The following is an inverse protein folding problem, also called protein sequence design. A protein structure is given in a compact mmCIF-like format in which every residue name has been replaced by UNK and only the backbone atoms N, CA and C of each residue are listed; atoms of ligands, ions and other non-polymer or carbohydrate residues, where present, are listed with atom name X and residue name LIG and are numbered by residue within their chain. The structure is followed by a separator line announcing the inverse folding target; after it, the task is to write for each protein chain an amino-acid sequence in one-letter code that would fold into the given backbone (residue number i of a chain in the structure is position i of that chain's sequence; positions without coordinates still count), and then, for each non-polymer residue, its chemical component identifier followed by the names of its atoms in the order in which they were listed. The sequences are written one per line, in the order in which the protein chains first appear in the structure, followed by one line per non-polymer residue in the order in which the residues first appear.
data_IF_728741229034
#
_entry.id   IF_728741229034
#
_cell.length_a   1.000
_cell.length_b   1.000
_cell.length_c   1.000
_cell.angle_alpha   90.00
_cell.angle_beta   90.00
_cell.angle_gamma   90.00
#
_symmetry.space_group_name_H-M   'P 1'
#
loop_
_entity.id
_entity.type
_entity.pdbx_description
1 polymer ?
#
# COMPACT_ATOMS: atom_id res chain seq x y z
N UNK A 1 10.13 12.42 -25.93
CA UNK A 1 11.12 11.95 -26.78
C UNK A 1 11.74 10.85 -25.87
N UNK A 2 11.57 9.49 -26.00
CA UNK A 2 11.49 7.98 -25.58
C UNK A 2 13.33 7.70 -25.29
N UNK A 3 14.23 8.30 -24.07
CA UNK A 3 15.38 8.08 -24.00
C UNK A 3 15.46 6.69 -23.39
N UNK A 4 16.02 5.42 -24.50
CA UNK A 4 16.25 4.29 -23.85
C UNK A 4 17.19 4.65 -23.26
N UNK A 5 17.89 3.94 -22.06
CA UNK A 5 19.42 4.07 -21.50
C UNK A 5 20.03 3.17 -22.29
N UNK A 6 21.28 3.18 -22.79
CA UNK A 6 21.99 2.48 -23.38
C UNK A 6 22.53 1.67 -22.24
N UNK A 7 22.89 -0.24 -22.64
CA UNK A 7 23.15 -0.75 -21.74
C UNK A 7 24.76 -1.34 -21.80
N UNK A 8 25.62 -0.45 -22.91
CA UNK A 8 26.35 -0.40 -22.88
C UNK A 8 27.30 0.35 -21.50
N UNK A 9 26.66 1.03 -20.50
CA UNK A 9 27.43 1.70 -19.64
C UNK A 9 27.65 0.78 -18.37
N UNK A 10 27.30 -0.80 -18.06
CA UNK A 10 26.78 -1.22 -17.17
C UNK A 10 28.11 -2.58 -17.38
N UNK A 11 29.35 -1.98 -18.53
CA UNK A 11 30.35 -2.85 -18.68
C UNK A 11 31.87 -2.27 -18.46
N UNK A 12 31.54 -2.35 -17.03
CA UNK A 12 32.92 -1.88 -16.29
C UNK A 12 33.20 -2.32 -15.05
N UNK A 13 32.29 -3.34 -14.06
CA UNK A 13 32.39 -4.18 -13.02
C UNK A 13 32.75 -5.63 -13.71
N UNK A 14 33.93 -6.08 -13.28
CA UNK A 14 34.57 -7.21 -13.38
C UNK A 14 34.22 -8.19 -12.02
N UNK A 15 33.40 -9.40 -11.57
CA UNK A 15 33.29 -9.55 -10.70
C UNK A 15 34.61 -9.78 -9.90
N UNK A 16 34.59 -9.10 -8.63
CA UNK A 16 35.99 -9.08 -7.81
C UNK A 16 35.33 -10.28 -6.76
N UNK A 17 36.10 -11.21 -6.63
CA UNK A 17 36.22 -12.49 -5.94
C UNK A 17 35.76 -11.82 -4.55
N UNK A 18 35.00 -12.19 -3.96
CA UNK A 18 34.81 -11.57 -2.05
C UNK A 18 35.62 -11.79 -1.46
N UNK A 19 37.02 -10.61 -1.35
CA UNK A 19 37.82 -9.92 -0.01
C UNK A 19 36.54 -10.32 1.01
N UNK A 20 36.86 -10.63 2.72
CA UNK A 20 35.96 -10.39 3.47
C UNK A 20 36.33 -9.26 4.57
N UNK A 21 35.18 -8.71 4.79
CA UNK A 21 34.99 -7.77 5.80
C UNK A 21 35.52 -6.61 5.51
N UNK A 22 34.71 -5.96 5.57
CA UNK A 22 34.33 -4.34 6.06
C UNK A 22 32.90 -4.21 6.12
N UNK A 23 31.89 -4.82 6.62
CA UNK A 23 29.99 -4.25 6.62
C UNK A 23 30.40 -3.00 7.55
N UNK A 24 30.91 -2.70 8.00
CA UNK A 24 30.32 -1.96 9.68
C UNK A 24 30.60 -0.37 8.86
N UNK A 25 30.49 0.51 7.64
CA UNK A 25 30.60 1.59 7.81
C UNK A 25 29.74 2.25 6.25
N UNK A 26 28.82 1.69 6.42
CA UNK A 26 27.97 2.70 5.55
C UNK A 26 27.05 2.59 6.12
N UNK A 27 26.34 3.59 7.28
CA UNK A 27 25.51 3.93 8.09
C UNK A 27 24.58 4.00 7.09
N UNK A 28 23.43 3.28 6.99
CA UNK A 28 22.26 3.51 6.46
C UNK A 28 21.99 4.86 6.78
N UNK A 29 21.07 6.01 6.14
CA UNK A 29 20.26 7.16 6.59
C UNK A 29 20.06 7.30 7.75
N UNK A 30 20.06 7.44 9.35
CA UNK A 30 19.01 7.62 10.47
C UNK A 30 17.76 7.46 10.07
N UNK A 31 17.33 6.19 10.79
CA UNK A 31 15.70 5.85 10.27
C UNK A 31 14.97 6.45 11.63
N UNK A 32 14.48 8.20 11.88
CA UNK A 32 14.42 8.65 12.32
C UNK A 32 12.76 9.02 12.06
N UNK A 33 11.76 7.84 12.98
CA UNK A 33 10.26 8.12 12.83
C UNK A 33 9.70 9.59 13.59
N UNK A 34 10.58 10.17 14.02
CA UNK A 34 10.21 11.69 14.84
C UNK A 34 10.44 12.82 13.69
N UNK A 35 10.81 12.36 12.49
CA UNK A 35 10.88 13.27 11.38
C UNK A 35 9.22 13.58 9.96
N UNK A 36 8.38 12.41 10.51
CA UNK A 36 7.38 12.17 10.20
C UNK A 36 6.10 13.12 11.14
N UNK A 37 5.86 13.91 10.32
CA UNK A 37 4.40 15.18 11.06
C UNK A 37 3.79 14.67 10.40
N UNK A 38 2.26 14.07 10.97
CA UNK A 38 1.51 14.14 10.14
C UNK A 38 0.44 15.48 10.04
N UNK A 39 0.44 15.57 10.83
CA UNK A 39 -0.27 17.14 11.37
C UNK A 39 0.34 18.54 10.69
N UNK A 40 1.81 18.44 10.47
CA UNK A 40 2.00 19.83 9.66
C UNK A 40 1.54 19.35 7.88
N UNK A 41 1.98 17.69 7.48
CA UNK A 41 1.34 17.77 6.72
C UNK A 41 -0.08 17.78 5.97
N UNK A 42 -0.94 17.73 7.31
CA UNK A 42 -2.22 17.93 6.82
C UNK A 42 -2.61 19.48 7.16
N UNK A 43 -2.11 20.40 7.68
CA UNK A 43 -2.45 21.87 7.46
C UNK A 43 -1.44 22.38 6.06
N UNK A 44 -0.29 21.92 5.71
CA UNK A 44 0.12 22.39 4.30
C UNK A 44 -0.62 21.74 2.90
N UNK A 45 -1.28 20.51 3.76
CA UNK A 45 -2.06 20.41 2.30
C UNK A 45 -3.61 20.47 2.40
N UNK A 46 -3.99 21.55 2.61
CA UNK A 46 -5.45 22.04 3.11
C UNK A 46 -5.39 22.78 1.62
N UNK A 47 -6.81 22.98 1.70
CA UNK A 47 -7.41 23.44 0.02
C UNK A 47 -6.25 22.67 -1.45
N UNK A 48 -4.65 22.19 -1.04
CA UNK A 48 -4.04 21.53 -1.72
C UNK A 48 -4.52 20.11 -2.68
N UNK A 49 -5.42 19.27 -1.89
CA UNK A 49 -5.58 18.13 -2.29
C UNK A 49 -7.10 18.30 -2.37
N UNK A 50 -7.50 17.13 -2.77
CA UNK A 50 -9.13 16.62 -2.36
C UNK A 50 -9.44 16.40 -1.06
N UNK A 51 -10.25 16.86 -0.50
CA UNK A 51 -10.88 16.40 0.90
C UNK A 51 -12.34 15.42 0.00
N UNK A 52 -11.50 14.33 -0.15
CA UNK A 52 -11.82 12.93 -0.61
C UNK A 52 -13.29 12.24 -0.20
N UNK A 53 -14.26 12.44 -0.39
CA UNK A 53 -15.58 11.76 0.79
C UNK A 53 -15.68 10.62 1.72
N UNK A 54 -16.49 10.45 2.45
CA UNK A 54 -16.54 9.63 3.70
C UNK A 54 -18.05 8.35 3.26
N UNK A 55 -17.59 6.99 2.39
CA UNK A 55 -18.35 6.32 1.55
C UNK A 55 -19.11 4.91 2.57
N UNK A 56 -20.04 5.19 3.20
CA UNK A 56 -20.66 3.84 3.48
C UNK A 56 -22.22 3.45 2.90
N UNK A 57 -21.98 1.92 3.06
CA UNK A 57 -23.13 1.07 2.61
C UNK A 57 -23.64 0.17 3.39
N UNK A 58 -25.20 0.30 4.00
CA UNK A 58 -25.59 -0.38 5.00
C UNK A 58 -25.69 -2.07 4.56
N UNK A 59 -25.23 -2.69 3.83
CA UNK A 59 -25.20 -3.96 2.50
C UNK A 59 -23.51 -4.25 3.05
N UNK A 60 -22.63 -3.68 2.65
CA UNK A 60 -21.16 -3.89 3.57
C UNK A 60 -21.54 -3.99 5.21
N UNK A 61 -22.21 -2.78 5.54
CA UNK A 61 -22.18 -3.39 6.72
C UNK A 61 -22.58 -4.34 7.49
N UNK A 62 -23.74 -4.98 6.89
CA UNK A 62 -24.27 -6.47 7.37
C UNK A 62 -23.44 -7.09 7.29
N UNK A 63 -22.59 -7.75 5.78
CA UNK A 63 -21.64 -8.33 5.51
C UNK A 63 -20.42 -8.35 6.22
N UNK A 64 -20.12 -7.15 6.50
CA UNK A 64 -18.99 -6.95 7.70
C UNK A 64 -18.95 -7.45 8.99
N UNK A 65 -20.59 -7.35 9.62
CA UNK A 65 -21.00 -7.17 11.10
C UNK A 65 -20.59 -6.18 11.69
N UNK A 66 -20.24 -5.25 11.11
CA UNK A 66 -19.54 -3.83 11.81
C UNK A 66 -20.03 -2.91 10.96
N UNK A 67 -19.64 -1.44 11.15
CA UNK A 67 -20.04 -0.09 10.30
C UNK A 67 -18.37 -0.09 10.42
N UNK A 68 -18.51 0.56 8.09
CA UNK A 68 -17.30 0.22 7.71
C UNK A 68 -17.60 1.45 7.16
N UNK A 69 -16.90 2.11 7.33
CA UNK A 69 -16.21 3.97 6.41
C UNK A 69 -15.14 4.09 5.58
N UNK A 70 -15.53 4.04 4.84
CA UNK A 70 -14.60 4.39 3.60
C UNK A 70 -14.20 5.60 2.93
N UNK A 71 -12.68 5.98 3.44
CA UNK A 71 -12.27 7.51 2.63
C UNK A 71 -12.17 6.94 1.36
N UNK A 72 -12.54 7.38 0.54
CA UNK A 72 -12.71 7.64 -1.14
C UNK A 72 -11.08 8.23 -1.91
N UNK A 73 -10.20 7.78 -1.47
CA UNK A 73 -9.27 8.13 -1.85
C UNK A 73 -8.51 7.46 -3.32
N UNK A 74 -9.54 6.64 -4.01
CA UNK A 74 -9.53 6.56 -5.24
C UNK A 74 -10.23 7.95 -5.91
N UNK A 75 -10.64 8.46 -5.44
CA UNK A 75 -11.45 9.48 -6.00
C UNK A 75 -10.42 11.20 -6.18
N UNK A 76 -8.79 10.82 -5.60
CA UNK A 76 -7.89 11.65 -5.38
C UNK A 76 -7.73 12.35 -6.34
N UNK A 77 -7.28 13.53 -6.92
CA UNK A 77 -6.13 13.67 -7.65
C UNK A 77 -5.65 13.07 -8.51
N UNK A 78 -5.09 12.71 -9.55
CA UNK A 78 -4.66 11.69 -9.89
C UNK A 78 -4.45 9.84 -9.42
N UNK A 79 -6.06 9.94 -9.13
CA UNK A 79 -6.91 8.72 -8.78
C UNK A 79 -6.30 7.70 -7.52
N UNK A 80 -5.38 8.07 -6.59
CA UNK A 80 -4.82 7.86 -5.44
C UNK A 80 -4.50 8.83 -3.99
N UNK A 81 -4.75 7.90 -3.13
CA UNK A 81 -3.86 8.55 -1.85
C UNK A 81 -2.33 9.42 -1.98
N UNK A 82 -1.91 8.75 -3.48
CA UNK A 82 -0.12 8.96 -3.40
C UNK A 82 0.17 10.10 -3.56
N UNK A 83 -1.20 11.05 -4.20
CA UNK A 83 -1.15 12.45 -4.68
C UNK A 83 -0.68 13.31 -2.99
N UNK A 84 -1.02 13.03 -2.04
CA UNK A 84 -0.92 13.55 -0.61
C UNK A 84 0.81 13.33 -0.30
N UNK A 85 1.16 12.20 -0.29
CA UNK A 85 2.87 12.26 -0.28
C UNK A 85 3.67 12.54 -1.36
N UNK A 86 3.41 12.35 -2.44
CA UNK A 86 4.04 12.79 -3.63
C UNK A 86 3.98 14.89 -3.84
N UNK A 87 2.77 15.16 -3.12
CA UNK A 87 2.52 16.55 -3.42
C UNK A 87 3.34 17.24 -2.27
N UNK A 88 3.04 17.00 -0.79
CA UNK A 88 3.80 17.10 0.08
C UNK A 88 5.15 17.17 -0.04
N UNK A 89 6.11 16.20 -0.35
CA UNK A 89 7.32 15.57 -0.78
C UNK A 89 8.09 16.93 -1.55
N UNK A 90 7.42 16.58 -3.02
CA UNK A 90 8.14 17.51 -3.79
C UNK A 90 7.67 19.18 -3.51
N UNK A 91 6.63 19.55 -2.65
CA UNK A 91 6.36 20.98 -2.08
C UNK A 91 7.76 21.39 -1.27
N UNK A 92 8.13 20.34 -0.23
CA UNK A 92 8.73 21.12 0.41
C UNK A 92 10.23 21.10 -0.21
N UNK A 93 10.69 19.72 -1.20
CA UNK A 93 11.95 19.42 -1.76
C UNK A 93 12.52 20.93 -2.55
N UNK A 94 10.46 21.86 -3.35
CA UNK A 94 11.05 23.41 -3.47
C UNK A 94 10.98 24.15 -2.95
N UNK A 95 10.84 24.08 -2.01
CA UNK A 95 11.05 24.92 -1.02
C UNK A 95 12.70 25.03 -0.48
N UNK A 96 13.11 24.05 -0.32
CA UNK A 96 14.20 23.79 0.01
C UNK A 96 15.29 24.66 -1.46
N UNK A 97 14.78 24.64 -2.37
CA UNK A 97 15.16 25.28 -3.81
C UNK A 97 15.96 24.18 -4.72
N UNK A 98 14.96 23.11 -4.71
CA UNK A 98 15.24 21.45 -5.97
C UNK A 98 14.41 22.18 -6.82
N UNK A 99 15.17 22.37 -8.16
CA UNK A 99 14.41 22.25 -9.14
C UNK A 99 13.90 21.10 -10.05
N UNK A 100 14.13 19.98 -9.67
CA UNK A 100 13.79 18.48 -9.96
C UNK A 100 13.88 17.26 -9.19
N UNK A 101 13.30 16.43 -9.87
CA UNK A 101 12.91 15.34 -8.48
C UNK A 101 13.30 13.74 -9.70
N UNK A 102 13.78 12.88 -8.79
CA UNK A 102 13.51 12.09 -9.31
C UNK A 102 12.88 11.09 -8.55
N UNK A 103 12.19 9.68 -9.54
CA UNK A 103 11.44 8.71 -8.59
C UNK A 103 11.16 7.16 -9.58
N UNK A 104 11.37 6.09 -8.81
CA UNK A 104 11.40 4.95 -9.67
C UNK A 104 9.43 4.26 -8.66
N UNK A 105 8.61 4.55 -9.82
CA UNK A 105 7.20 3.37 -9.30
C UNK A 105 6.88 3.62 -10.94
N UNK A 106 6.43 2.34 -11.05
CA UNK A 106 5.46 1.85 -12.22
C UNK A 106 3.99 2.37 -12.36
N UNK A 107 3.30 2.91 -10.74
CA UNK A 107 2.20 2.98 -10.87
C UNK A 107 1.58 4.74 -10.47
N UNK A 108 0.88 4.73 -9.01
CA UNK A 108 0.04 5.96 -8.44
C UNK A 108 1.66 6.88 -8.48
N UNK A 109 2.49 6.44 -8.03
CA UNK A 109 3.69 7.29 -7.61
C UNK A 109 4.31 7.95 -8.05
N UNK A 110 4.30 7.14 -9.49
CA UNK A 110 5.11 8.05 -10.51
C UNK A 110 3.90 9.69 -11.19
N UNK A 111 2.57 9.13 -10.76
CA UNK A 111 1.54 9.73 -11.52
C UNK A 111 1.48 10.89 -10.77
N UNK A 112 1.72 11.28 -9.35
CA UNK A 112 1.73 11.60 -8.11
C UNK A 112 2.74 12.48 -7.94
N UNK A 113 4.16 12.18 -8.49
CA UNK A 113 5.50 13.26 -8.08
C UNK A 113 5.05 13.57 -9.58
N UNK A 114 4.87 13.61 -10.80
CA UNK A 114 4.52 14.08 -11.93
C UNK A 114 3.99 15.63 -11.84
N UNK A 115 2.17 14.72 -11.25
CA UNK A 115 1.39 15.94 -11.11
C UNK A 115 2.46 16.96 -10.34
N UNK A 116 2.76 16.77 -8.80
CA UNK A 116 3.47 17.20 -8.13
C UNK A 116 4.34 18.30 -8.64
N UNK A 117 5.33 17.99 -9.24
CA UNK A 117 6.43 18.71 -10.09
C UNK A 117 6.12 19.61 -10.86
N UNK A 118 4.45 19.34 -11.87
CA UNK A 118 4.16 20.02 -12.76
C UNK A 118 3.32 20.84 -12.25
N UNK A 119 2.38 21.07 -10.68
CA UNK A 119 1.99 22.20 -10.07
C UNK A 119 3.16 23.42 -9.49
N UNK A 120 4.83 22.45 -9.33
CA UNK A 120 5.42 23.34 -8.45
C UNK A 120 6.15 24.24 -9.99
N UNK A 121 6.19 23.53 -11.32
CA UNK A 121 6.88 24.32 -12.17
C UNK A 121 8.20 23.46 -12.08
N UNK A 122 8.36 22.37 -11.86
CA UNK A 122 9.82 22.01 -11.50
C UNK A 122 9.95 20.45 -12.50
N UNK A 123 11.07 19.94 -12.83
CA UNK A 123 11.40 18.67 -13.08
C UNK A 123 10.76 17.33 -12.59
N UNK A 124 10.27 16.48 -13.74
CA UNK A 124 10.38 15.11 -12.95
C UNK A 124 10.72 13.89 -13.88
N UNK A 125 11.57 13.31 -13.74
CA UNK A 125 12.39 11.93 -13.87
C UNK A 125 11.62 10.54 -13.15
N UNK A 126 10.97 9.80 -14.03
CA UNK A 126 10.45 8.78 -13.56
C UNK A 126 11.15 7.55 -14.04
N UNK A 127 11.55 6.46 -13.84
CA UNK A 127 12.57 5.23 -13.82
C UNK A 127 10.97 4.29 -13.90
N UNK A 128 11.22 3.58 -15.00
CA UNK A 128 10.34 2.43 -15.22
C UNK A 128 11.05 1.18 -15.66
N UNK A 129 10.55 0.42 -15.75
CA UNK A 129 11.04 -1.02 -15.97
C UNK A 129 11.29 -1.06 -17.45
N UNK A 130 12.08 -1.58 -18.47
CA UNK A 130 11.97 -1.99 -19.78
C UNK A 130 10.91 -2.20 -20.88
N UNK A 131 9.94 -3.72 -19.79
CA UNK A 131 8.64 -4.00 -20.46
C UNK A 131 7.60 -3.48 -19.52
N UNK A 132 7.70 -1.89 -18.75
CA UNK A 132 6.33 -1.60 -18.31
C UNK A 132 5.30 -1.22 -19.74
N UNK A 133 3.90 -1.77 -19.34
CA UNK A 133 2.80 -1.68 -20.04
C UNK A 133 3.08 0.10 -20.54
N UNK A 134 2.63 0.02 -21.72
CA UNK A 134 2.44 1.30 -22.88
C UNK A 134 1.50 2.15 -21.93
N UNK A 135 0.28 1.02 -21.19
CA UNK A 135 -0.86 2.43 -20.91
C UNK A 135 0.01 3.11 -19.60
N UNK A 136 1.10 2.23 -18.53
CA UNK A 136 1.69 2.99 -17.51
C UNK A 136 2.73 3.88 -17.97
N UNK A 137 3.27 3.85 -19.16
CA UNK A 137 4.07 4.71 -19.49
C UNK A 137 3.50 6.19 -19.98
N UNK A 138 2.43 5.76 -20.87
CA UNK A 138 1.94 7.35 -21.30
C UNK A 138 1.16 8.00 -19.93
N UNK A 139 0.58 7.18 -19.18
CA UNK A 139 -0.08 7.85 -18.16
C UNK A 139 1.26 8.43 -17.17
N UNK A 140 2.04 8.43 -16.98
CA UNK A 140 3.34 8.68 -16.49
C UNK A 140 3.51 10.23 -17.14
N UNK A 141 3.90 10.21 -18.70
CA UNK A 141 3.79 11.52 -19.79
C UNK A 141 2.92 12.13 -19.52
N UNK A 142 1.87 12.28 -19.45
CA UNK A 142 0.21 12.83 -19.43
C UNK A 142 0.44 13.40 -18.24
N UNK A 143 0.79 13.19 -16.78
CA UNK A 143 1.03 13.28 -15.87
C UNK A 143 2.35 14.51 -16.03
N UNK A 144 3.21 15.05 -16.85
CA UNK A 144 4.06 15.53 -17.22
C UNK A 144 5.78 15.09 -16.60
N UNK A 145 5.83 13.64 -16.53
CA UNK A 145 6.89 13.20 -16.48
C UNK A 145 7.76 13.06 -17.59
N UNK A 146 9.34 12.93 -17.42
CA UNK A 146 10.23 12.39 -18.29
C UNK A 146 10.66 10.80 -18.09
N UNK A 147 10.34 10.29 -18.82
CA UNK A 147 9.72 8.44 -18.22
C UNK A 147 11.43 8.02 -18.92
N UNK A 148 12.23 7.28 -18.77
CA UNK A 148 13.41 6.66 -18.48
C UNK A 148 13.06 5.26 -18.33
N UNK A 149 12.99 4.50 -19.15
CA UNK A 149 12.91 2.97 -19.15
C UNK A 149 14.47 2.37 -19.08
N UNK A 150 14.72 1.87 -18.03
CA UNK A 150 15.49 0.92 -17.15
C UNK A 150 15.47 -0.27 -15.90
N UNK A 151 16.21 -1.31 -16.50
CA UNK A 151 16.19 -2.45 -15.89
C UNK A 151 15.40 -3.27 -15.72
N UNK A 152 15.15 -4.88 -15.34
CA UNK A 152 14.28 -5.76 -15.63
C UNK A 152 13.97 -5.77 -14.12
N UNK A 153 14.65 -5.52 -12.99
CA UNK A 153 14.50 -6.20 -11.92
C UNK A 153 14.70 -4.39 -10.93
N UNK A 154 14.11 -4.76 -9.69
CA UNK A 154 14.13 -3.73 -8.89
C UNK A 154 15.69 -2.77 -8.52
N UNK A 155 16.76 -3.50 -8.31
CA UNK A 155 17.90 -3.10 -8.10
C UNK A 155 18.78 -2.34 -9.08
N UNK A 156 18.52 -3.10 -10.54
CA UNK A 156 18.86 -2.12 -11.58
C UNK A 156 18.26 -0.89 -11.88
N UNK A 157 16.66 -0.60 -11.40
CA UNK A 157 16.15 0.92 -11.49
C UNK A 157 16.58 1.91 -10.78
N UNK A 158 16.69 1.04 -9.07
CA UNK A 158 17.47 1.96 -8.03
C UNK A 158 18.70 2.74 -8.41
N UNK A 159 19.47 1.62 -9.06
CA UNK A 159 21.03 2.42 -9.81
C UNK A 159 21.06 3.63 -10.23
N UNK A 160 19.89 3.17 -11.37
CA UNK A 160 19.61 4.57 -12.53
C UNK A 160 19.26 5.28 -11.53
N UNK A 161 17.86 5.32 -11.08
CA UNK A 161 17.31 6.33 -9.94
C UNK A 161 18.73 7.23 -9.44
N UNK A 162 19.47 6.78 -8.46
CA UNK A 162 20.96 7.08 -7.84
C UNK A 162 21.79 7.69 -9.09
N UNK A 163 21.80 7.21 -9.79
CA UNK A 163 22.69 7.87 -10.88
C UNK A 163 22.23 9.05 -11.39
N UNK A 164 20.92 9.23 -11.89
CA UNK A 164 20.42 10.57 -12.36
C UNK A 164 20.01 11.23 -11.43
N UNK A 165 19.96 11.00 -10.28
CA UNK A 165 20.18 11.80 -8.61
C UNK A 165 21.26 12.81 -8.56
N UNK A 166 22.10 11.39 -9.00
CA UNK A 166 23.57 12.38 -8.76
C UNK A 166 24.22 13.18 -10.07
N UNK A 167 24.24 13.02 -10.89
CA UNK A 167 23.86 13.79 -12.72
C UNK A 167 23.11 15.09 -12.35
N UNK A 168 22.14 14.55 -12.03
CA UNK A 168 21.11 16.18 -12.32
C UNK A 168 21.33 17.08 -10.69
N UNK A 169 21.53 16.34 -9.69
CA UNK A 169 21.14 16.96 -8.11
C UNK A 169 20.10 16.86 -8.10
N UNK A 170 19.12 16.26 -8.61
CA UNK A 170 17.35 16.10 -8.25
C UNK A 170 17.72 15.07 -7.07
N UNK A 171 17.02 15.13 -6.29
CA UNK A 171 16.51 14.47 -5.00
C UNK A 171 15.35 12.80 -5.80
N UNK A 172 15.97 12.08 -4.68
CA UNK A 172 14.62 11.09 -5.20
C UNK A 172 13.86 11.22 -3.91
N UNK A 173 12.51 11.21 -4.65
CA UNK A 173 11.13 10.49 -3.97
C UNK A 173 11.06 9.42 -3.80
N UNK A 174 11.13 9.17 -2.82
CA UNK A 174 10.77 7.13 -2.65
C UNK A 174 9.46 7.28 -2.73
N UNK A 175 8.31 5.91 -2.55
CA UNK A 175 7.11 5.98 -2.71
C UNK A 175 6.89 5.26 -1.51
N UNK A 176 7.59 4.68 -0.04
CA UNK A 176 6.89 4.52 1.02
C UNK A 176 7.87 4.86 2.09
N UNK A 177 9.31 4.78 1.21
CA UNK A 177 10.41 5.32 2.62
C UNK A 177 11.05 6.43 2.45
N UNK A 178 10.28 7.72 2.53
CA UNK A 178 10.56 9.05 2.97
C UNK A 178 9.56 9.69 3.45
N UNK A 179 10.27 10.34 4.61
CA UNK A 179 9.22 11.19 5.48
C UNK A 179 8.05 11.74 5.60
N UNK A 180 8.02 12.96 4.25
CA UNK A 180 7.22 13.62 3.88
C UNK A 180 6.14 12.88 2.99
N UNK A 181 6.47 11.75 2.69
CA UNK A 181 5.99 11.01 1.63
C UNK A 181 4.42 10.08 2.53
N UNK A 182 5.78 9.96 3.88
CA UNK A 182 4.65 9.16 4.93
C UNK A 182 3.52 9.65 5.55
N UNK A 183 4.18 11.26 5.68
CA UNK A 183 3.30 12.15 6.32
C UNK A 183 2.03 12.54 5.78
N UNK A 184 2.25 12.70 4.13
CA UNK A 184 1.44 13.67 3.41
C UNK A 184 0.09 12.35 3.26
N UNK A 185 1.04 10.60 3.00
CA UNK A 185 0.07 9.50 3.00
C UNK A 185 -0.94 9.26 4.61
N UNK A 186 -0.55 9.71 5.28
CA UNK A 186 -1.32 9.82 7.05
C UNK A 186 -2.45 10.63 6.65
N UNK A 187 -2.44 11.26 6.39
CA UNK A 187 -3.69 12.50 6.14
C UNK A 187 -4.83 12.06 5.85
N UNK A 188 -4.72 11.05 4.74
CA UNK A 188 -6.07 10.72 4.60
C UNK A 188 -6.45 9.84 5.57
N UNK A 189 -5.60 8.99 6.33
CA UNK A 189 -6.02 8.85 7.90
C UNK A 189 -6.46 9.05 9.05
N UNK A 190 -5.67 10.97 9.00
CA UNK A 190 -6.28 11.84 9.69
C UNK A 190 -7.88 12.79 9.26
N UNK A 191 -7.99 12.54 7.84
CA UNK A 191 -9.27 13.20 8.02
C UNK A 191 -10.62 12.08 8.38
N UNK A 192 -9.86 10.73 8.06
CA UNK A 192 -11.11 10.00 8.01
C UNK A 192 -11.73 9.69 9.30
N UNK A 193 -10.45 9.84 10.42
CA UNK A 193 -10.34 9.76 11.79
C UNK A 193 -11.35 10.83 12.26
N UNK A 194 -11.37 11.96 11.97
CA UNK A 194 -11.89 13.40 12.34
C UNK A 194 -13.24 13.35 11.54
N UNK A 195 -13.67 12.81 10.07
CA UNK A 195 -14.88 12.87 10.00
C UNK A 195 -15.78 12.08 10.57
N UNK A 196 -14.92 10.92 10.84
CA UNK A 196 -16.10 9.99 11.74
C UNK A 196 -16.13 10.33 13.12
N UNK A 197 -15.26 10.95 13.94
CA UNK A 197 -15.63 11.45 15.03
C UNK A 197 -16.74 12.70 15.11
N UNK A 198 -16.69 13.77 13.88
CA UNK A 198 -17.54 14.28 13.53
C UNK A 198 -18.88 14.10 13.82
N UNK A 199 -18.77 13.16 12.80
CA UNK A 199 -20.54 12.24 12.32
C UNK A 199 -21.25 11.63 13.36
N UNK A 200 -20.09 11.62 14.60
CA UNK A 200 -20.73 10.63 15.86
C UNK A 200 -20.09 8.91 15.86
N UNK A 201 -19.71 8.66 14.83
CA UNK A 201 -19.30 7.64 14.30
C UNK A 201 -17.70 7.02 14.61
N UNK A 202 -17.37 7.58 15.83
CA UNK A 202 -15.22 7.54 16.27
C UNK A 202 -15.06 6.01 16.03
N UNK A 203 -14.12 6.01 15.83
CA UNK A 203 -12.94 4.35 15.03
C UNK A 203 -12.99 3.49 16.10
N UNK A 204 -13.52 2.40 16.12
CA UNK A 204 -12.15 1.46 16.90
C UNK A 204 -11.12 0.75 15.93
N UNK A 205 -11.22 0.85 15.08
CA UNK A 205 -9.98 0.50 14.10
C UNK A 205 -10.03 0.97 12.32
N UNK A 206 -8.73 1.00 12.05
CA UNK A 206 -8.27 1.53 10.58
C UNK A 206 -7.40 0.17 10.61
N UNK A 207 -8.50 0.05 9.02
CA UNK A 207 -7.87 -0.86 8.13
C UNK A 207 -7.41 -0.78 7.07
N UNK A 208 -5.60 -0.73 6.67
CA UNK A 208 -5.07 -0.35 5.52
C UNK A 208 -4.40 -1.11 4.77
N UNK A 209 -4.58 -1.49 3.36
CA UNK A 209 -3.64 -2.13 2.60
C UNK A 209 -2.62 -1.58 2.41
N UNK A 210 -1.21 -2.84 2.95
CA UNK A 210 0.41 -2.29 2.60
C UNK A 210 0.81 -3.28 1.78
N UNK A 211 1.27 -2.15 0.78
CA UNK A 211 2.74 -2.29 -0.16
C UNK A 211 4.15 -2.16 0.77
N UNK A 212 4.79 -1.11 0.73
CA UNK A 212 6.06 -0.50 1.05
C UNK A 212 5.78 -0.31 2.66
N UNK A 213 4.12 0.00 3.33
CA UNK A 213 4.12 0.27 4.21
C UNK A 213 3.59 1.78 4.59
N UNK A 214 4.28 2.48 3.56
CA UNK A 214 4.12 4.33 4.08
C UNK A 214 2.78 4.37 4.18
N UNK A 215 1.56 4.18 3.61
CA UNK A 215 0.13 4.61 4.21
C UNK A 215 0.22 3.84 5.79
N UNK A 216 0.66 2.67 5.93
CA UNK A 216 0.11 2.14 7.34
C UNK A 216 1.11 2.67 8.23
N UNK A 217 1.77 2.95 8.00
CA UNK A 217 2.63 3.69 8.88
C UNK A 217 2.55 5.08 9.20
N UNK A 218 1.41 5.95 8.23
CA UNK A 218 1.21 7.40 8.21
C UNK A 218 0.03 7.46 9.10
N UNK A 219 -0.78 5.99 8.76
CA UNK A 219 -2.18 5.91 9.75
C UNK A 219 -1.89 5.42 11.28
N UNK A 220 -0.94 4.67 11.47
CA UNK A 220 -0.45 4.36 12.91
C UNK A 220 0.08 5.65 13.87
N UNK A 221 1.09 6.58 12.84
CA UNK A 221 1.08 8.14 13.21
C UNK A 221 -0.75 9.16 13.64
N UNK A 222 -1.14 9.10 12.75
CA UNK A 222 -2.72 9.51 12.68
C UNK A 222 -3.39 9.26 13.53
N UNK A 223 -3.31 8.15 13.91
CA UNK A 223 -4.26 7.52 14.87
C UNK A 223 -3.22 7.58 16.25
N UNK A 224 -2.62 8.10 16.72
CA UNK A 224 -1.53 7.92 18.09
C UNK A 224 -2.31 8.45 18.85
N UNK A 225 -2.19 8.64 20.05
CA UNK A 225 -3.21 8.89 21.30
C UNK A 225 -4.82 8.69 21.09
N UNK A 226 -5.31 7.84 20.39
CA UNK A 226 -6.43 7.60 19.98
C UNK A 226 -6.41 6.14 20.63
N UNK A 227 -7.93 5.76 20.88
CA UNK A 227 -7.95 4.33 21.38
C UNK A 227 -8.37 4.02 19.93
N UNK A 228 -7.60 3.50 18.95
CA UNK A 228 -8.09 3.59 17.76
C UNK A 228 -6.56 2.14 17.16
N UNK A 229 -7.21 0.77 17.25
CA UNK A 229 -6.31 -0.29 16.32
C UNK A 229 -6.32 0.10 15.38
N UNK A 230 -4.83 -0.25 14.37
CA UNK A 230 -4.59 -0.24 13.02
C UNK A 230 -4.26 -1.62 12.82
N UNK A 231 -4.77 -2.51 11.51
CA UNK A 231 -4.39 -3.38 10.98
C UNK A 231 -3.56 -3.02 9.69
N UNK A 232 -2.81 -4.04 8.84
CA UNK A 232 -2.38 -3.94 7.97
C UNK A 232 -2.87 -5.04 7.03
N UNK A 233 -3.13 -4.73 6.04
CA UNK A 233 -3.59 -6.03 4.63
C UNK A 233 -2.83 -6.18 3.36
N UNK A 234 -2.29 -7.29 3.80
CA UNK A 234 -1.13 -7.95 2.21
C UNK A 234 -1.81 -9.30 1.56
N UNK A 235 -1.90 -9.27 0.25
CA UNK A 235 -2.05 -10.17 -0.18
C UNK A 235 -1.31 -11.78 -0.11
N UNK A 236 -1.23 -12.92 -0.20
CA UNK A 236 -0.53 -14.25 0.41
C UNK A 236 0.54 -13.99 -0.91
N UNK A 237 1.65 -14.64 -0.34
CA UNK A 237 3.25 -14.42 -0.77
C UNK A 237 3.73 -12.86 -1.15
N UNK A 238 2.37 -11.83 -0.83
CA UNK A 238 3.73 -10.38 -1.04
C UNK A 238 2.96 -9.76 0.66
N UNK A 239 3.48 -10.91 1.44
CA UNK A 239 3.29 -10.74 2.98
C UNK A 239 5.08 -10.25 3.95
N UNK A 240 5.55 -9.37 3.11
CA UNK A 240 6.52 -8.81 3.88
C UNK A 240 6.69 -8.19 5.02
N UNK A 241 5.51 -7.72 5.37
CA UNK A 241 5.61 -6.33 6.87
C UNK A 241 5.32 -7.36 7.57
N UNK A 242 4.32 -8.76 7.69
CA UNK A 242 3.82 -9.68 8.36
C UNK A 242 5.45 -10.30 8.76
N UNK A 243 6.03 -10.78 7.93
CA UNK A 243 7.49 -11.56 7.98
C UNK A 243 8.19 -10.76 8.70
N UNK A 244 8.67 -9.33 8.18
CA UNK A 244 9.22 -8.38 8.87
C UNK A 244 8.64 -8.63 10.77
N UNK A 245 7.75 -8.36 10.81
CA UNK A 245 7.35 -8.04 12.02
C UNK A 245 7.58 -9.53 13.25
N UNK A 246 6.81 -10.75 12.47
CA UNK A 246 7.79 -12.12 12.75
C UNK A 246 9.26 -11.81 13.48
N UNK A 247 9.87 -11.63 12.42
CA UNK A 247 11.32 -11.39 12.72
C UNK A 247 12.50 -10.40 13.29
N UNK A 248 11.77 -9.47 13.85
CA UNK A 248 11.79 -8.16 14.36
C UNK A 248 12.68 -6.94 13.49
N UNK A 249 12.64 -7.80 12.04
CA UNK A 249 13.87 -6.55 11.59
C UNK A 249 12.86 -6.75 9.96
N UNK A 250 13.15 -5.49 8.70
CA UNK A 250 12.65 -5.85 7.47
C UNK A 250 13.00 -7.16 6.91
N UNK A 251 12.41 -7.99 6.16
CA UNK A 251 12.20 -9.28 5.77
C UNK A 251 11.97 -8.97 4.14
N UNK A 252 13.11 -9.46 3.60
CA UNK A 252 12.34 -9.16 1.85
C UNK A 252 11.97 -10.32 1.25
N UNK A 253 10.92 -10.80 0.46
CA UNK A 253 10.16 -11.70 -0.12
C UNK A 253 10.40 -11.77 -1.48
N UNK A 254 10.26 -12.95 -2.34
CA UNK A 254 9.90 -12.59 -3.50
C UNK A 254 8.23 -12.43 -4.34
N UNK A 255 8.30 -11.52 -4.52
CA UNK A 255 6.49 -11.06 -4.73
C UNK A 255 5.72 -12.15 -5.41
N UNK A 256 4.59 -13.06 -5.03
CA UNK A 256 3.98 -14.27 -5.78
C UNK A 256 3.27 -12.51 -6.78
N UNK A 257 2.53 -13.60 -7.75
CA UNK A 257 1.60 -13.04 -8.62
C UNK A 257 -0.03 -12.24 -7.58
N UNK A 258 -0.30 -11.35 -8.23
CA UNK A 258 -1.48 -10.70 -7.44
C UNK A 258 -2.45 -10.06 -8.32
N UNK A 259 -3.40 -9.80 -8.33
CA UNK A 259 -4.18 -8.96 -9.28
C UNK A 259 -4.01 -8.01 -8.15
N UNK A 260 -3.63 -7.37 -7.21
CA UNK A 260 -2.94 -6.47 -6.26
C UNK A 260 -2.35 -5.69 -6.53
N UNK A 261 -1.59 -5.30 -8.18
CA UNK A 261 -0.32 -4.93 -8.57
C UNK A 261 0.46 -4.17 -7.73
N UNK A 262 -0.49 -3.44 -7.12
CA UNK A 262 0.65 -1.86 -6.25
C UNK A 262 0.85 -2.64 -4.89
N UNK A 263 0.09 -3.70 -4.27
CA UNK A 263 1.12 -4.31 -3.53
C UNK A 263 1.88 -5.14 -3.40
N UNK A 264 2.93 -5.32 -4.24
CA UNK A 264 3.77 -6.25 -4.80
C UNK A 264 5.55 -5.59 -4.36
N UNK A 265 5.80 -4.53 -3.41
CA UNK A 265 6.89 -4.76 -2.89
C UNK A 265 7.60 -5.89 -2.93
N UNK A 266 9.20 -5.90 -2.44
CA UNK A 266 9.48 -6.77 -2.04
C UNK A 266 10.03 -6.59 -0.32
N UNK A 267 10.18 -5.67 0.11
CA UNK A 267 10.34 -5.29 1.53
C UNK A 267 9.80 -4.54 1.69
N UNK A 268 9.31 -4.04 2.93
CA UNK A 268 8.24 -2.85 3.83
C UNK A 268 10.15 -2.14 3.80
N UNK A 269 9.60 -0.78 3.65
CA UNK A 269 10.49 0.42 3.75
C UNK A 269 11.02 0.52 5.50
N UNK A 270 12.52 1.02 5.47
CA UNK A 270 13.60 1.04 6.44
C UNK A 270 12.36 1.79 8.02
N UNK A 271 11.80 2.60 7.08
CA UNK A 271 11.25 3.90 8.15
C UNK A 271 9.51 3.86 8.40
N UNK A 272 8.78 3.04 7.66
CA UNK A 272 7.43 2.62 7.52
C UNK A 272 7.87 1.36 8.80
N UNK A 273 8.83 0.45 8.82
CA UNK A 273 8.89 -0.80 9.67
C UNK A 273 9.34 -0.28 11.31
N UNK A 274 10.15 0.60 11.31
CA UNK A 274 10.65 1.03 12.50
C UNK A 274 9.30 2.26 13.00
N UNK A 275 8.06 2.60 12.20
CA UNK A 275 6.81 3.06 12.80
C UNK A 275 5.92 2.27 13.72
N UNK A 276 5.99 1.45 12.36
CA UNK A 276 4.49 0.04 12.62
C UNK A 276 5.18 -1.23 13.24
N UNK A 277 6.35 -1.92 13.60
CA UNK A 277 6.47 -2.62 14.37
C UNK A 277 5.89 -2.38 16.26
N UNK A 278 6.02 -1.25 16.49
CA UNK A 278 5.42 -1.17 17.72
C UNK A 278 3.71 -0.70 18.09
N UNK A 279 3.27 -0.09 16.43
CA UNK A 279 2.15 0.57 16.84
C UNK A 279 1.04 -0.10 16.21
N UNK A 280 1.50 -1.06 15.05
CA UNK A 280 0.29 -2.05 14.73
C UNK A 280 -0.46 -3.07 15.45
N UNK A 281 -0.99 -3.29 15.25
CA UNK A 281 -2.55 -4.59 15.64
C UNK A 281 -1.92 -5.70 15.23
N UNK A 282 -1.77 -5.82 14.04
CA UNK A 282 -1.72 -6.92 13.38
C UNK A 282 -1.82 -6.57 11.95
N UNK A 283 -1.12 -8.12 11.27
CA UNK A 283 -1.34 -8.26 9.72
C UNK A 283 -2.34 -9.23 8.99
N UNK A 284 -3.44 -8.74 8.63
CA UNK A 284 -4.24 -9.81 7.97
C UNK A 284 -3.87 -9.61 6.34
N UNK A 285 -3.82 -11.09 6.31
CA UNK A 285 -3.35 -11.88 4.63
C UNK A 285 -4.92 -12.22 3.87
N UNK A 286 -4.96 -11.12 2.88
CA UNK A 286 -6.38 -11.86 1.66
C UNK A 286 -5.31 -12.83 0.45
N UNK A 287 -6.03 -12.93 -0.33
CA UNK A 287 -5.96 -13.99 -1.60
C UNK A 287 -6.76 -12.90 -2.87
N UNK A 288 -6.70 -13.15 -4.24
CA UNK A 288 -7.08 -12.75 -5.02
C UNK A 288 -8.57 -12.53 -5.11
N UNK A 289 -9.13 -13.84 -4.89
CA UNK A 289 -10.52 -13.92 -4.62
C UNK A 289 -11.16 -13.04 -3.99
N UNK A 290 -10.80 -12.81 -2.85
CA UNK A 290 -11.40 -11.90 -1.79
C UNK A 290 -11.17 -10.57 -1.86
N UNK A 291 -10.09 -10.04 -2.32
CA UNK A 291 -10.02 -8.66 -3.36
C UNK A 291 -10.88 -9.06 -4.07
N UNK A 292 -11.00 -9.71 -5.16
CA UNK A 292 -11.82 -9.40 -6.09
C UNK A 292 -13.28 -9.39 -5.82
N UNK A 293 -14.04 -9.85 -4.60
CA UNK A 293 -15.38 -9.94 -3.90
C UNK A 293 -15.13 -8.59 -3.63
N UNK A 294 -14.08 -8.04 -2.83
CA UNK A 294 -14.09 -6.48 -2.19
C UNK A 294 -14.69 -5.43 -3.13
N UNK A 295 -13.33 -5.72 -4.48
CA UNK A 295 -13.34 -4.76 -5.76
C UNK A 295 -15.12 -5.05 -6.09
N UNK A 296 -15.73 -5.61 -6.35
CA UNK A 296 -17.34 -6.26 -6.77
C UNK A 296 -18.12 -5.74 -5.78
N UNK A 297 -18.18 -5.50 -4.27
CA UNK A 297 -19.34 -4.82 -2.97
C UNK A 297 -18.75 -3.45 -3.67
N UNK A 298 -17.45 -2.94 -4.23
CA UNK A 298 -16.83 -1.63 -4.10
C UNK A 298 -18.03 -1.30 -4.97
N UNK A 299 -18.08 -1.95 -6.79
CA UNK A 299 -18.15 -1.78 -8.01
C UNK A 299 -20.00 -1.47 -8.15
N UNK A 300 -20.23 -2.82 -7.28
CA UNK A 300 -21.96 -2.56 -7.38
C UNK A 300 -22.91 -2.13 -6.31
N UNK A 301 -22.24 -2.42 -5.13
CA UNK A 301 -23.05 -1.45 -4.00
C UNK A 301 -22.94 -0.01 -3.94
N UNK A 302 -21.84 0.48 -4.00
CA UNK A 302 -21.57 1.55 -3.71
C UNK A 302 -21.30 2.55 -5.33
N UNK A 303 -20.86 1.62 -6.29
CA UNK A 303 -20.85 2.28 -7.47
C UNK A 303 -19.80 3.25 -7.76
N UNK A 304 -18.89 2.43 -6.95
CA UNK A 304 -17.00 3.54 -6.81
C UNK A 304 -16.05 2.20 -7.62
N UNK A 305 -15.23 2.78 -8.22
CA UNK A 305 -14.49 2.01 -8.79
C UNK A 305 -12.90 2.19 -7.55
N UNK A 306 -12.41 1.09 -7.64
CA UNK A 306 -11.18 1.52 -6.47
C UNK A 306 -10.29 -0.17 -7.52
N UNK A 307 -9.29 0.38 -7.90
CA UNK A 307 -8.17 -0.60 -8.22
C UNK A 307 -7.91 -1.38 -6.85
N UNK A 308 -7.66 -3.19 -7.74
CA UNK A 308 -7.68 -4.10 -6.87
C UNK A 308 -6.77 -3.97 -5.52
N UNK A 309 -5.75 -2.95 -5.42
CA UNK A 309 -4.77 -3.06 -3.83
C UNK A 309 -5.67 -1.82 -3.46
N UNK A 310 -6.16 -1.21 -4.02
CA UNK A 310 -7.31 -0.63 -3.35
C UNK A 310 -8.41 -1.05 -2.45
N UNK A 311 -9.15 -2.02 -3.04
CA UNK A 311 -10.02 -2.92 -2.43
C UNK A 311 -9.72 -3.87 -1.45
N UNK A 312 -7.98 -4.02 -1.12
CA UNK A 312 -7.71 -5.06 -0.16
C UNK A 312 -7.92 -4.65 1.22
N UNK A 313 -8.12 -3.54 1.33
CA UNK A 313 -8.37 -3.06 2.64
C UNK A 313 -9.90 -3.55 3.63
N UNK A 314 -10.38 -3.58 2.31
CA UNK A 314 -12.28 -4.08 2.73
C UNK A 314 -12.77 -5.59 2.63
N UNK A 315 -11.47 -6.08 1.70
CA UNK A 315 -10.84 -7.80 2.04
C UNK A 315 -10.85 -8.19 3.26
N UNK A 316 -9.82 -7.17 3.78
CA UNK A 316 -9.07 -7.53 4.74
C UNK A 316 -10.50 -7.12 6.51
N UNK A 317 -11.70 -6.23 6.20
CA UNK A 317 -12.41 -5.80 7.11
C UNK A 317 -13.52 -7.09 7.40
N UNK A 318 -13.61 -7.66 5.81
CA UNK A 318 -14.68 -8.91 5.95
C UNK A 318 -14.17 -9.96 6.70
N UNK A 319 -12.85 -10.34 6.20
CA UNK A 319 -12.39 -11.26 6.55
C UNK A 319 -11.92 -11.58 8.08
N UNK A 320 -11.61 -10.09 9.14
CA UNK A 320 -11.55 -9.75 10.36
C UNK A 320 -12.95 -10.37 11.13
N UNK A 321 -13.97 -9.88 10.21
CA UNK A 321 -15.07 -10.12 10.91
C UNK A 321 -16.04 -11.64 11.13
N UNK A 322 -15.39 -12.21 9.95
CA UNK A 322 -15.75 -13.73 9.40
C UNK A 322 -15.31 -14.27 10.65
N UNK A 323 -13.94 -14.36 11.27
CA UNK A 323 -13.54 -14.85 11.96
C UNK A 323 -14.00 -14.70 13.18
N UNK A 324 -14.87 -13.25 13.60
CA UNK A 324 -15.25 -13.29 14.77
C UNK A 324 -16.71 -13.77 15.12
N UNK A 325 -16.98 -14.30 13.84
CA UNK A 325 -18.74 -15.18 13.42
C UNK A 325 -18.28 -16.47 13.97
N UNK A 326 -17.63 -17.35 13.92
CA UNK A 326 -17.20 -18.65 13.95
C UNK A 326 -17.36 -19.02 15.59
N UNK A 327 -17.56 -18.09 16.32
CA UNK A 327 -17.27 -18.70 17.76
C UNK A 327 -18.65 -18.63 17.95
N UNK A 328 -19.37 -19.07 17.79
CA UNK A 328 -20.76 -19.59 18.96
C UNK A 328 -20.30 -20.27 19.92
N UNK A 329 -20.06 -20.13 21.29
CA UNK A 329 -20.30 -21.24 22.14
C UNK A 329 -20.98 -22.30 22.04
N UNK A 330 -19.87 -23.41 22.22
CA UNK A 330 -20.62 -24.86 21.94
C UNK A 330 -19.57 -25.72 22.27
N UNK A 331 -19.09 -26.05 23.32
CA UNK A 331 -18.79 -27.44 24.08
C UNK A 331 -19.39 -28.52 23.36
N UNK A 332 -18.55 -29.28 22.57
CA UNK A 332 -18.94 -30.81 22.34
C UNK A 332 -18.13 -31.73 22.41
N UNK A 333 -18.05 -32.45 23.28
CA UNK A 333 -16.92 -34.06 23.61
C UNK A 333 -16.96 -34.64 22.69
N UNK A 334 -15.66 -35.11 22.50
CA UNK A 334 -15.42 -37.14 22.22
C UNK A 334 -15.97 -37.40 21.08
N UNK A 335 -14.79 -37.76 20.30
CA UNK A 335 -14.71 -38.94 19.76
C UNK A 335 -13.69 -39.33 18.77
N UNK A 336 -12.82 -39.83 18.84
CA UNK A 336 -11.67 -40.38 17.43
C UNK A 336 -12.36 -40.66 16.59
N UNK A 337 -11.15 -40.15 15.35
CA UNK A 337 -11.04 -40.99 14.34
C UNK A 337 -10.48 -40.64 12.98
N UNK A 338 -8.94 -40.99 12.83
CA UNK A 338 -8.18 -41.37 11.86
C UNK A 338 -7.84 -39.94 10.46
N UNK A 339 -6.67 -39.92 10.44
CA UNK A 339 -6.36 -39.16 9.77
C UNK A 339 -6.29 -39.33 8.15
N UNK A 340 -6.47 -38.50 7.68
CA UNK A 340 -5.92 -38.32 5.89
C UNK A 340 -5.13 -37.00 5.72
N UNK A 341 -3.65 -37.93 5.26
CA UNK A 341 -2.76 -36.84 4.92
C UNK A 341 -2.84 -35.69 4.03
N UNK A 342 -2.55 -34.39 4.61
CA UNK A 342 -1.50 -33.24 4.11
C UNK A 342 -1.76 -32.90 2.57
N UNK A 343 -2.85 -31.53 2.86
CA UNK A 343 -2.38 -30.16 1.95
C UNK A 343 -3.22 -29.27 2.44
N UNK A 344 -3.88 -29.04 3.29
CA UNK A 344 -4.75 -28.08 4.30
C UNK A 344 -4.13 -27.45 5.42
N UNK A 345 -3.15 -27.88 5.43
CA UNK A 345 -2.49 -27.06 6.84
C UNK A 345 -1.83 -25.69 6.68
N UNK A 346 -1.54 -25.34 5.52
CA UNK A 346 -1.39 -23.72 5.49
C UNK A 346 -2.10 -22.63 5.42
N UNK A 347 -3.48 -22.95 4.85
CA UNK A 347 -4.55 -22.18 4.78
C UNK A 347 -4.87 -21.83 6.51
N UNK A 348 -4.61 -22.73 7.07
CA UNK A 348 -5.33 -21.68 8.72
C UNK A 348 -4.10 -20.81 9.87
N UNK A 349 -2.85 -21.18 9.17
CA UNK A 349 -1.76 -20.32 9.64
C UNK A 349 -1.72 -19.31 9.63
N UNK A 350 -2.54 -18.34 9.48
CA UNK A 350 -2.07 -16.96 9.19
C UNK A 350 -3.30 -16.29 9.98
N UNK A 351 -3.83 -16.57 11.00
CA UNK A 351 -4.54 -15.62 12.08
C UNK A 351 -4.59 -15.54 13.40
N UNK A 352 -3.34 -16.72 13.91
CA UNK A 352 -3.07 -17.34 15.35
C UNK A 352 -2.04 -16.24 15.89
N UNK A 353 -1.55 -14.95 15.37
CA UNK A 353 -1.13 -14.21 16.05
C UNK A 353 -2.19 -13.14 16.64
N UNK A 354 -3.32 -13.10 16.36
CA UNK A 354 -4.46 -12.10 17.13
C UNK A 354 -4.94 -12.52 18.51
N UNK A 355 -4.24 -13.76 19.26
CA UNK A 355 -5.24 -14.40 20.04
C UNK A 355 -4.54 -14.11 21.27
N UNK A 356 -4.67 -12.31 21.49
CA UNK A 356 -4.08 -12.38 23.17
C UNK A 356 -5.17 -11.91 23.98
N UNK A 357 -5.64 -12.41 25.04
CA UNK A 357 -6.95 -12.00 26.17
C UNK A 357 -7.26 -10.24 26.15
N UNK A 358 -8.53 -10.64 25.65
CA UNK A 358 -9.24 -9.17 25.94
C UNK A 358 -9.48 -9.21 24.40
N UNK A 359 -10.18 -9.63 23.43
CA UNK A 359 -10.46 -8.60 21.83
C UNK A 359 -11.75 -8.08 21.80
N UNK A 360 -11.39 -6.78 22.01
CA UNK A 360 -12.20 -5.78 22.02
C UNK A 360 -13.22 -5.86 20.89
N UNK A 361 -14.19 -6.01 21.00
CA UNK A 361 -15.44 -5.93 20.30
C UNK A 361 -15.50 -4.52 19.04
N UNK A 362 -15.22 -4.61 18.13
CA UNK A 362 -14.95 -3.50 16.92
C UNK A 362 -16.40 -3.37 16.73
N UNK A 363 -17.20 -1.83 16.55
CA UNK A 363 -17.96 -1.49 15.87
C UNK A 363 -18.20 -0.68 14.88
N UNK A 364 -17.38 0.06 14.48
CA UNK A 364 -17.12 0.99 13.55
C UNK A 364 -15.33 0.69 12.98
N UNK A 365 -15.07 0.64 11.61
CA UNK A 365 -13.50 0.29 11.42
C UNK A 365 -13.94 1.38 10.04
N UNK A 366 -12.97 1.92 10.21
CA UNK A 366 -12.32 2.83 8.81
C UNK A 366 -11.49 2.29 7.72
N UNK A 367 -11.67 2.61 6.67
CA UNK A 367 -11.02 2.34 5.48
C UNK A 367 -10.83 3.30 4.61
N UNK A 368 -9.03 3.23 4.01
CA UNK A 368 -9.10 3.59 3.31
C UNK A 368 -9.02 3.67 1.57
N UNK A 369 -9.66 3.48 0.68
CA UNK A 369 -9.73 3.43 -0.66
C UNK A 369 -8.35 3.98 -1.33
N UNK A 370 -7.44 3.31 -1.18
CA UNK A 370 -6.22 3.83 -1.70
C UNK A 370 -5.84 4.25 -3.00
N UNK A 371 -6.43 4.25 -4.10
CA UNK A 371 -6.20 4.19 -5.56
C UNK A 371 -7.54 3.64 -6.33
N UNK A 372 -7.68 4.16 -7.57
CA UNK A 372 -9.15 3.47 -8.63
C UNK A 372 -8.51 3.25 -9.81
N UNK A 373 -6.90 3.51 -10.50
CA UNK A 373 -6.15 3.64 -11.33
C UNK A 373 -5.94 2.47 -12.03
N UNK A 374 -7.12 1.26 -12.39
CA UNK A 374 -6.91 0.15 -12.92
C UNK A 374 -7.21 0.32 -14.88
N UNK A 375 -7.06 -0.98 -15.23
CA UNK A 375 -7.10 -1.27 -16.75
C UNK A 375 -8.43 -1.62 -16.97
N UNK A 376 -9.27 -1.29 -17.93
CA UNK A 376 -10.46 -1.55 -18.23
C UNK A 376 -10.70 -3.23 -17.99
N UNK A 377 -9.64 -3.92 -19.43
CA UNK A 377 -9.63 -5.09 -19.06
C UNK A 377 -9.51 -6.02 -17.40
N UNK A 378 -9.08 -5.83 -16.97
CA UNK A 378 -8.79 -6.04 -15.70
C UNK A 378 -10.65 -5.80 -14.70
N UNK A 379 -11.01 -4.49 -14.66
CA UNK A 379 -12.56 -4.22 -14.26
C UNK A 379 -13.57 -4.98 -15.27
N UNK A 380 -13.50 -5.41 -16.30
CA UNK A 380 -14.49 -6.37 -17.13
C UNK A 380 -14.09 -8.14 -16.62
N UNK A 381 -13.29 -8.04 -16.40
CA UNK A 381 -13.10 -9.77 -15.68
C UNK A 381 -13.71 -9.80 -14.14
N UNK A 382 -13.34 -9.12 -13.30
CA UNK A 382 -13.26 -8.79 -11.97
C UNK A 382 -15.24 -8.65 -11.72
N UNK A 383 -15.23 -7.28 -12.59
CA UNK A 383 -17.27 -7.52 -12.54
C UNK A 383 -17.87 -8.75 -12.81
N UNK A 384 -17.90 -9.55 -13.47
CA UNK A 384 -18.20 -10.77 -13.79
C UNK A 384 -18.32 -11.94 -12.52
N UNK A 385 -18.94 -12.18 -12.17
CA UNK A 385 -18.64 -13.60 -10.91
C UNK A 385 -18.21 -14.62 -11.63
N UNK A 386 -17.04 -15.78 -11.23
CA UNK A 386 -16.76 -16.55 -11.62
C UNK A 386 -17.99 -17.76 -11.75
N UNK A 387 -18.65 -18.36 -12.74
CA UNK A 387 -19.07 -19.41 -12.38
C UNK A 387 -18.89 -20.28 -12.27
N UNK A 388 -18.85 -21.00 -10.92
CA UNK A 388 -18.70 -22.43 -11.15
C UNK A 388 -19.41 -22.88 -12.01
N UNK A 389 -18.35 -23.52 -12.90
CA UNK A 389 -19.17 -24.55 -14.02
C UNK A 389 -20.39 -25.72 -13.22
N UNK A 390 -21.26 -25.96 -12.83
CA UNK A 390 -21.63 -27.15 -11.87
C UNK A 390 -21.31 -28.05 -13.32
N UNK A 391 -20.12 -29.39 -12.96
CA UNK A 391 -20.47 -29.98 -13.66
C UNK A 391 -21.20 -30.70 -14.35
N UNK A 392 -21.59 -30.89 -15.44
CA UNK A 392 -22.31 -31.57 -16.87
C UNK A 392 -22.45 -32.91 -15.73
N UNK A 393 -23.27 -33.68 -14.70
CA UNK A 393 -23.45 -34.51 -14.43
C UNK A 393 -24.57 -35.08 -16.01
N UNK A 394 -23.89 -35.58 -17.24
CA UNK A 394 -24.43 -36.58 -18.18
C UNK A 394 -24.53 -38.38 -17.30
#
# INVERSE_FOLDING_TARGET
MITTWPATHLTGVSPAEPEGDDMSRSASPEVDPARVDVAEAARWLDGRVLRTPLLRSPAIDRLAGVRVLMKAENLQRGGSYKMRGGLFAVGRLVAAGHRGVVAQSTGNHAVAVALAARRHGVAATVVLPVDAPATKVERARAAGARVVLAGTDVAQRLAVVRQLSDETGHPIVDAYDHPDVVAGQGTASLELIEEAERSGAPLDALVLPVGGGGGVAGACLAAAGRPIEVYGVEPYGCDSLARSLDAGRPVPVTPAPTIADGLRPSCVGALPFAIVRDRLRGVIRVDDEQIAEAFRLLLLELKVLAEPSGAAGLAGVLRLSGSNAEQPGGRLSGSNAEQPGGRDAERQAGVDGVGGSGTRRLHTVGVVLTGGNVEADLVARLATPHRIEEGAAA
#
